data_IF_604010936711
#
_entry.id   IF_604010936711
#
_cell.length_a   1.000
_cell.length_b   1.000
_cell.length_c   1.000
_cell.angle_alpha   90.00
_cell.angle_beta   90.00
_cell.angle_gamma   90.00
#
_symmetry.space_group_name_H-M   'P 1'
#
loop_
_entity.id
_entity.type
_entity.pdbx_description
1 polymer ?
#
# COMPACT_ATOMS: atom_id res chain seq x y z
N UNK A 1 9.49 2.94 3.54
CA UNK A 1 8.73 2.66 4.83
C UNK A 1 7.52 3.62 4.89
N UNK A 2 6.77 2.56 5.15
CA UNK A 2 5.13 4.06 5.00
C UNK A 2 4.35 3.38 6.53
N UNK A 3 4.45 4.43 7.63
CA UNK A 3 3.98 4.36 8.54
C UNK A 3 3.01 5.32 9.27
N UNK A 4 1.95 4.81 10.21
CA UNK A 4 1.44 6.09 10.65
C UNK A 4 1.26 5.66 12.26
N UNK A 5 1.74 6.92 12.73
CA UNK A 5 1.95 6.80 14.31
C UNK A 5 0.56 6.55 14.90
N UNK A 6 1.05 5.50 16.00
CA UNK A 6 -0.27 4.37 16.37
C UNK A 6 -1.36 5.34 16.97
N UNK A 7 -0.52 6.50 17.69
CA UNK A 7 -1.64 7.63 18.50
C UNK A 7 -2.48 7.86 17.20
N UNK A 8 -2.33 7.78 15.72
CA UNK A 8 -2.80 8.38 15.13
C UNK A 8 -3.74 7.38 13.77
N UNK A 9 -3.33 6.21 14.09
CA UNK A 9 -3.88 4.72 13.63
C UNK A 9 -5.22 5.41 13.73
N UNK A 10 -6.53 4.47 12.71
CA UNK A 10 -7.94 4.50 12.39
C UNK A 10 -8.36 5.77 12.33
N UNK A 11 -7.91 6.54 11.87
CA UNK A 11 -8.45 8.26 11.78
C UNK A 11 -8.54 8.30 10.60
N UNK A 12 -8.13 7.73 9.57
CA UNK A 12 -8.01 7.61 7.97
C UNK A 12 -7.09 8.42 7.55
N UNK A 13 -5.85 8.54 8.35
CA UNK A 13 -4.55 9.72 7.91
C UNK A 13 -3.79 8.57 6.54
N UNK A 14 -3.81 7.11 6.99
CA UNK A 14 -3.22 6.30 6.08
C UNK A 14 -3.66 6.19 4.91
N UNK A 15 -5.14 6.01 4.78
CA UNK A 15 -5.80 6.42 3.28
C UNK A 15 -5.74 8.03 2.24
N UNK A 16 -5.50 8.65 3.34
CA UNK A 16 -5.45 9.95 3.14
C UNK A 16 -3.98 10.35 2.55
N UNK A 17 -2.81 9.93 3.20
CA UNK A 17 -2.01 9.49 2.57
C UNK A 17 -1.65 8.51 1.40
N UNK A 18 -2.45 7.30 1.73
CA UNK A 18 -1.47 6.34 0.23
C UNK A 18 -2.32 7.35 -1.15
N UNK A 19 -3.73 8.15 -0.93
CA UNK A 19 -4.32 8.70 -1.84
C UNK A 19 -3.05 9.40 -2.51
N UNK A 20 -2.44 10.10 -1.72
CA UNK A 20 -1.48 11.44 -2.21
C UNK A 20 -0.40 10.74 -2.61
N UNK A 21 0.17 9.78 -2.59
CA UNK A 21 0.96 8.60 -2.96
C UNK A 21 0.88 8.23 -4.14
N UNK A 22 -0.53 7.63 -4.54
CA UNK A 22 -0.57 6.90 -5.93
C UNK A 22 -0.71 7.78 -6.92
N UNK A 23 -1.54 9.38 -6.13
CA UNK A 23 -1.87 10.68 -7.13
C UNK A 23 -0.44 11.03 -7.78
N UNK A 24 0.56 11.01 -6.95
CA UNK A 24 2.19 11.74 -7.16
C UNK A 24 2.91 11.29 -8.04
N UNK A 25 2.52 9.68 -7.90
CA UNK A 25 3.52 8.61 -8.48
C UNK A 25 2.85 8.77 -10.02
N UNK A 26 1.02 8.82 -10.09
CA UNK A 26 0.40 8.85 -11.24
C UNK A 26 0.99 9.71 -12.40
N UNK A 27 1.49 11.58 -11.83
CA UNK A 27 1.97 12.11 -12.16
C UNK A 27 3.30 12.11 -13.07
N UNK A 28 4.28 10.97 -12.78
CA UNK A 28 5.35 10.52 -13.07
C UNK A 28 5.17 9.88 -14.91
N UNK A 29 4.17 9.44 -15.33
CA UNK A 29 3.93 8.57 -16.42
C UNK A 29 4.93 7.61 -16.85
N UNK A 30 5.77 7.26 -16.15
CA UNK A 30 6.98 6.17 -16.28
C UNK A 30 6.46 5.30 -15.85
N UNK A 31 5.97 5.32 -14.54
CA UNK A 31 5.89 4.04 -13.43
C UNK A 31 4.68 3.68 -13.85
N UNK A 32 4.78 2.21 -14.09
CA UNK A 32 3.59 1.52 -14.48
C UNK A 32 2.81 0.52 -13.40
N UNK A 33 3.79 0.34 -12.59
CA UNK A 33 3.45 -0.18 -11.07
C UNK A 33 3.96 -0.13 -9.72
N UNK A 34 3.05 -0.14 -8.29
CA UNK A 34 3.96 0.59 -7.09
C UNK A 34 3.78 -0.64 -6.52
N UNK A 35 4.79 -1.04 -5.99
CA UNK A 35 4.67 -1.91 -4.72
C UNK A 35 4.77 -1.85 -3.47
N UNK A 36 3.92 -2.80 -2.49
CA UNK A 36 4.17 -2.50 -1.38
C UNK A 36 4.58 -4.11 -0.78
N UNK A 37 4.44 -3.82 0.60
CA UNK A 37 4.39 -5.03 1.48
C UNK A 37 3.69 -4.74 2.36
N UNK A 38 3.45 -6.31 3.25
CA UNK A 38 3.00 -6.22 4.74
C UNK A 38 3.07 -7.46 5.53
N UNK A 39 3.37 -8.05 6.67
CA UNK A 39 3.03 -9.01 7.36
C UNK A 39 1.77 -9.12 7.56
N UNK A 40 1.48 -10.96 7.33
CA UNK A 40 -0.16 -11.04 7.23
C UNK A 40 -0.13 -11.55 8.98
N UNK A 41 -0.31 -10.55 10.09
CA UNK A 41 -0.77 -10.70 10.76
C UNK A 41 -2.00 -9.96 11.33
N UNK A 42 -2.56 -10.19 12.58
CA UNK A 42 -3.62 -9.39 12.82
C UNK A 42 -3.66 -8.34 12.85
N UNK A 43 -4.69 -7.10 12.26
CA UNK A 43 -5.04 -6.03 12.27
C UNK A 43 -3.60 -5.04 11.25
N UNK A 44 -3.21 -6.23 10.18
CA UNK A 44 -2.34 -5.66 9.40
C UNK A 44 -3.58 -4.70 7.96
N UNK A 45 -2.20 -4.07 7.21
CA UNK A 45 -3.29 -2.81 6.63
C UNK A 45 -3.76 -3.73 4.98
N UNK A 46 -4.09 -5.14 5.10
CA UNK A 46 -4.27 -5.71 3.65
C UNK A 46 -5.48 -5.18 3.28
N UNK A 47 -6.21 -4.91 4.05
CA UNK A 47 -8.03 -4.84 3.58
C UNK A 47 -7.66 -2.97 3.12
N UNK A 48 -6.62 -2.05 3.76
CA UNK A 48 -7.02 -1.23 3.15
C UNK A 48 -6.06 -0.87 1.93
N UNK A 49 -5.37 -1.64 1.20
CA UNK A 49 -4.54 -1.66 0.30
C UNK A 49 -5.16 -2.24 -1.08
N UNK A 50 -6.20 -3.60 -0.51
CA UNK A 50 -6.60 -4.31 -1.57
C UNK A 50 -8.36 -2.82 -2.18
N UNK A 51 -8.48 -2.28 -1.57
CA UNK A 51 -9.66 -1.16 -1.55
C UNK A 51 -9.30 -0.30 -2.60
N UNK A 52 -7.72 0.03 -2.99
CA UNK A 52 -6.93 1.22 -3.60
C UNK A 52 -6.63 0.41 -4.70
N UNK A 53 -6.97 -1.30 -4.96
CA UNK A 53 -6.66 -2.18 -6.33
C UNK A 53 -5.51 -2.39 -6.03
N UNK A 54 -4.52 -2.70 -4.98
CA UNK A 54 -3.19 -3.56 -4.82
C UNK A 54 -3.97 -4.75 -4.90
N UNK A 55 -2.89 -5.81 -5.22
CA UNK A 55 -3.09 -6.88 -5.80
C UNK A 55 -2.26 -7.73 -5.30
N UNK A 56 -1.82 -8.78 -4.43
CA UNK A 56 -0.96 -9.83 -4.20
C UNK A 56 -0.26 -10.02 -5.64
N UNK A 57 1.09 -10.51 -5.45
CA UNK A 57 2.11 -10.43 -6.38
C UNK A 57 1.98 -12.01 -6.76
N UNK A 58 1.96 -12.88 -5.22
CA UNK A 58 2.51 -13.95 -4.87
C UNK A 58 3.47 -14.08 -4.40
N UNK A 59 4.59 -12.83 -4.23
CA UNK A 59 5.77 -13.39 -3.62
C UNK A 59 6.13 -13.00 -2.38
N UNK A 60 6.99 -13.22 -1.25
CA UNK A 60 6.92 -13.62 0.17
C UNK A 60 8.79 -12.76 -0.07
N UNK A 61 8.72 -11.56 0.86
CA UNK A 61 10.15 -11.08 0.99
C UNK A 61 10.14 -10.81 2.24
N UNK A 62 11.32 -11.71 3.46
CA UNK A 62 10.91 -11.54 4.55
C UNK A 62 10.10 -11.94 5.64
N UNK A 63 9.19 -12.43 5.28
CA UNK A 63 8.22 -12.53 5.54
C UNK A 63 6.64 -11.57 5.88
N UNK A 64 7.28 -10.86 4.46
CA UNK A 64 5.83 -9.65 4.04
C UNK A 64 5.14 -10.30 2.72
N UNK A 65 4.16 -10.32 2.83
CA UNK A 65 3.56 -10.43 1.43
C UNK A 65 3.45 -9.15 0.69
N UNK A 66 3.91 -9.42 -0.82
CA UNK A 66 4.20 -8.12 -1.68
C UNK A 66 2.55 -8.02 -2.54
N UNK A 67 2.56 -6.96 -2.62
CA UNK A 67 1.93 -6.65 -3.46
C UNK A 67 1.81 -5.39 -4.84
N UNK A 68 0.82 -5.49 -5.89
CA UNK A 68 1.36 -4.39 -6.79
C UNK A 68 0.01 -3.89 -7.19
N UNK A 69 -0.07 -2.33 -7.28
CA UNK A 69 -0.91 -1.71 -7.84
C UNK A 69 -0.49 -1.35 -9.57
N UNK A 70 -1.07 -1.67 -10.52
CA UNK A 70 -1.28 -1.15 -11.44
C UNK A 70 -1.60 0.06 -11.77
N UNK A 71 -0.48 1.37 -12.36
CA UNK A 71 -0.96 2.52 -12.54
C UNK A 71 -1.48 3.56 -14.08
N UNK A 72 -1.44 2.02 -14.42
CA UNK A 72 -1.80 2.49 -16.36
C UNK A 72 -3.17 2.38 -15.99
#
# INVERSE_FOLDING_TARGET
>A
CFMIDARYQRRGIGKAALEQVIAHVRTKDTVSLLHLSYVPEPGNPAALYQRYGFQPTGEVEDGEVVLALSLT
#
